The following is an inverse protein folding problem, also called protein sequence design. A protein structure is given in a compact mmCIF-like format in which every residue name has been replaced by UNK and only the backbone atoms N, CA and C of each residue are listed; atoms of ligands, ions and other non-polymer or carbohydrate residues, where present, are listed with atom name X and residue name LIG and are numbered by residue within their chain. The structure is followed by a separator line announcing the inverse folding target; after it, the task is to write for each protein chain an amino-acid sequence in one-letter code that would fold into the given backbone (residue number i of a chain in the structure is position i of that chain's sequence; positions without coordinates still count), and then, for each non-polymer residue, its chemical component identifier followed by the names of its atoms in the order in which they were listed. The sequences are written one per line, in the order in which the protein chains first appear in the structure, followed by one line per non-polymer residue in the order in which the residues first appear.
data_IF_241960639023
#
_entry.id   IF_241960639023
#
_cell.length_a   1.000
_cell.length_b   1.000
_cell.length_c   1.000
_cell.angle_alpha   90.00
_cell.angle_beta   90.00
_cell.angle_gamma   90.00
#
_symmetry.space_group_name_H-M   'P 1'
#
loop_
_entity.id
_entity.type
_entity.pdbx_description
1 polymer ?
#
# COMPACT_ATOMS: atom_id res chain seq x y z
N UNK A 1 -58.55 7.81 11.40
CA UNK A 1 -57.98 8.55 10.52
C UNK A 1 -56.41 8.38 10.57
N UNK A 2 -56.19 8.20 9.00
CA UNK A 2 -54.75 7.46 8.58
C UNK A 2 -53.76 8.59 8.95
N UNK A 3 -52.86 7.75 9.51
CA UNK A 3 -51.31 7.97 9.75
C UNK A 3 -50.29 7.84 8.66
N UNK A 4 -50.08 9.02 7.81
CA UNK A 4 -48.89 8.97 6.62
C UNK A 4 -47.90 8.70 7.21
N UNK A 5 -47.46 7.84 7.15
CA UNK A 5 -45.85 7.58 6.65
C UNK A 5 -44.74 7.65 5.80
N UNK A 6 -44.82 8.97 6.33
CA UNK A 6 -43.43 9.35 5.08
C UNK A 6 -42.00 8.87 4.97
N UNK A 7 -42.09 7.81 4.35
CA UNK A 7 -41.01 7.12 3.62
C UNK A 7 -39.77 8.04 3.14
N UNK A 8 -38.29 7.87 4.27
CA UNK A 8 -37.39 8.98 3.55
C UNK A 8 -36.49 7.91 2.81
N UNK A 9 -36.54 8.39 1.61
CA UNK A 9 -35.86 7.50 0.70
C UNK A 9 -34.76 8.12 0.94
N UNK A 10 -33.47 7.23 1.33
CA UNK A 10 -32.26 6.97 1.42
C UNK A 10 -31.69 7.14 0.24
N UNK A 11 -31.35 7.78 -0.44
CA UNK A 11 -30.64 7.42 -2.20
C UNK A 11 -29.15 6.74 -1.95
N UNK A 12 -29.10 5.76 -2.38
CA UNK A 12 -27.90 5.08 -2.19
C UNK A 12 -26.69 5.61 -3.02
N UNK A 13 -25.72 6.35 -2.14
CA UNK A 13 -24.72 7.10 -3.22
C UNK A 13 -24.00 5.76 -3.90
N UNK A 14 -24.34 5.72 -5.40
CA UNK A 14 -23.28 4.72 -5.97
C UNK A 14 -21.40 5.45 -5.82
N UNK A 15 -20.91 4.35 -5.50
CA UNK A 15 -19.65 4.66 -5.27
C UNK A 15 -19.11 4.46 -6.22
N UNK A 16 -17.92 4.97 -7.16
CA UNK A 16 -17.15 4.50 -8.37
C UNK A 16 -15.73 4.20 -7.76
N UNK A 17 -15.40 3.14 -8.34
CA UNK A 17 -13.82 3.10 -8.16
C UNK A 17 -12.84 4.16 -8.96
N UNK A 18 -11.83 4.02 -8.48
CA UNK A 18 -10.93 4.93 -9.26
C UNK A 18 -9.53 4.60 -9.28
N UNK A 19 -8.68 4.56 -10.09
CA UNK A 19 -7.08 4.16 -10.25
C UNK A 19 -6.13 5.09 -9.97
N UNK A 20 -5.48 4.91 -9.81
CA UNK A 20 -4.07 5.66 -9.76
C UNK A 20 -2.81 5.22 -9.57
N UNK A 21 -2.34 6.06 -9.85
CA UNK A 21 -0.19 5.82 -10.03
C UNK A 21 0.15 5.76 -8.90
N UNK A 22 0.84 5.56 -7.85
CA UNK A 22 1.89 6.08 -6.97
C UNK A 22 3.30 5.65 -6.80
N UNK A 23 4.07 6.58 -6.43
CA UNK A 23 5.52 6.58 -6.37
C UNK A 23 5.68 6.32 -4.73
N UNK A 24 6.30 5.60 -4.39
CA UNK A 24 6.08 4.79 -3.22
C UNK A 24 7.93 4.97 -2.56
N UNK A 25 8.61 5.21 -1.81
CA UNK A 25 9.75 4.46 -1.15
C UNK A 25 9.21 3.90 0.02
N UNK A 26 10.19 2.92 0.40
CA UNK A 26 9.80 1.50 1.26
C UNK A 26 11.11 1.54 1.93
N UNK A 27 11.10 1.56 3.45
CA UNK A 27 12.10 0.69 3.77
C UNK A 27 11.62 -0.87 3.89
N UNK A 28 13.34 -2.00 3.39
CA UNK A 28 12.51 -2.86 3.11
C UNK A 28 13.50 -4.32 4.66
N UNK A 29 13.39 -5.21 4.51
CA UNK A 29 13.89 -5.86 5.44
C UNK A 29 14.86 -6.68 4.76
N UNK A 30 16.10 -7.23 4.32
CA UNK A 30 16.98 -8.03 3.72
C UNK A 30 17.54 -8.88 4.54
N UNK A 31 17.54 -10.00 3.87
CA UNK A 31 18.52 -11.53 4.44
C UNK A 31 19.36 -11.79 3.59
N UNK A 32 20.50 -12.64 4.48
CA UNK A 32 21.42 -12.97 3.79
C UNK A 32 21.62 -14.63 4.70
N UNK A 33 21.86 -15.42 3.98
CA UNK A 33 22.83 -16.60 4.91
C UNK A 33 23.94 -16.36 4.71
N UNK A 34 24.51 -16.90 6.12
CA UNK A 34 25.94 -16.24 6.39
C UNK A 34 26.39 -17.35 7.95
N UNK A 35 27.57 -18.11 7.88
CA UNK A 35 28.45 -18.37 9.65
C UNK A 35 28.73 -17.27 10.21
N UNK A 36 28.72 -16.00 9.74
CA UNK A 36 28.69 -14.94 10.91
C UNK A 36 27.89 -13.67 10.86
N UNK A 37 28.23 -13.10 12.14
CA UNK A 37 27.62 -11.45 11.30
C UNK A 37 28.40 -10.11 10.75
N UNK A 38 29.42 -10.73 11.20
CA UNK A 38 30.41 -10.30 9.70
C UNK A 38 30.56 -10.44 8.34
N UNK A 39 30.24 -11.65 8.18
CA UNK A 39 29.97 -11.92 7.09
C UNK A 39 28.53 -11.35 6.51
N UNK A 40 27.54 -11.44 7.34
CA UNK A 40 26.60 -11.17 7.10
C UNK A 40 25.86 -9.75 7.00
N UNK A 41 26.92 -8.63 7.51
CA UNK A 41 27.07 -7.66 7.37
C UNK A 41 27.81 -7.03 5.89
N UNK A 42 28.89 -8.18 5.61
CA UNK A 42 29.34 -7.67 4.36
C UNK A 42 28.65 -8.20 3.03
N UNK A 43 28.06 -9.15 3.18
CA UNK A 43 26.93 -9.48 2.47
C UNK A 43 25.73 -8.60 1.78
N UNK A 44 25.61 -8.05 2.89
CA UNK A 44 24.25 -6.81 3.03
C UNK A 44 24.51 -5.64 2.32
N UNK A 45 26.08 -5.32 2.53
CA UNK A 45 26.78 -4.52 2.19
C UNK A 45 26.93 -4.60 0.37
N UNK A 46 27.54 -5.76 0.14
CA UNK A 46 27.50 -6.08 -1.59
C UNK A 46 26.30 -5.97 -2.54
N UNK A 47 25.26 -5.86 -1.17
CA UNK A 47 23.88 -6.03 -2.39
C UNK A 47 23.63 -7.78 -2.48
N UNK A 48 24.62 -8.74 -1.80
CA UNK A 48 24.26 -10.04 -1.93
C UNK A 48 22.43 -10.52 -1.12
N UNK A 49 21.96 -9.57 -0.20
CA UNK A 49 21.01 -10.26 0.01
C UNK A 49 19.67 -10.04 -0.76
N UNK A 50 18.60 -10.96 -0.37
CA UNK A 50 17.33 -10.97 -1.01
C UNK A 50 16.10 -10.46 0.34
N UNK A 51 15.20 -9.69 -0.75
CA UNK A 51 14.38 -8.99 0.09
C UNK A 51 13.02 -10.26 0.56
N UNK A 52 13.23 -10.02 2.33
CA UNK A 52 12.13 -10.96 3.16
C UNK A 52 10.83 -10.72 3.17
N UNK A 53 10.86 -9.28 3.55
CA UNK A 53 9.62 -8.69 3.28
C UNK A 53 9.83 -7.46 3.20
N UNK A 54 8.16 -7.09 2.72
CA UNK A 54 7.76 -5.00 2.16
C UNK A 54 7.78 -5.27 3.29
N UNK A 55 9.02 -4.02 3.79
CA UNK A 55 8.37 -3.18 5.20
C UNK A 55 7.52 -1.96 4.47
N UNK A 56 7.87 -0.94 5.93
CA UNK A 56 6.64 0.06 5.64
C UNK A 56 7.10 1.00 4.73
N UNK A 57 5.95 1.72 3.81
CA UNK A 57 5.97 3.05 3.11
C UNK A 57 5.89 4.14 4.12
N UNK A 58 7.74 4.80 3.71
CA UNK A 58 8.24 6.00 4.63
C UNK A 58 7.83 7.29 3.29
N UNK A 59 7.66 7.15 2.28
CA UNK A 59 7.34 8.19 1.64
C UNK A 59 6.27 7.69 0.35
N UNK A 60 5.53 8.66 0.20
CA UNK A 60 4.54 8.21 -0.91
C UNK A 60 3.77 9.26 -1.87
N UNK A 61 3.76 9.66 -2.93
CA UNK A 61 3.81 10.60 -4.23
C UNK A 61 2.50 10.06 -4.92
N UNK A 62 1.46 10.72 -4.50
CA UNK A 62 0.10 10.50 -5.89
C UNK A 62 0.70 10.91 -7.19
N UNK A 63 0.92 10.56 -8.00
CA UNK A 63 1.17 11.19 -9.38
C UNK A 63 -0.39 11.54 -10.60
N UNK A 64 -1.31 10.54 -10.73
CA UNK A 64 -2.42 10.94 -11.32
C UNK A 64 -3.58 9.82 -10.39
N UNK A 65 -4.45 10.32 -10.60
CA UNK A 65 -6.01 9.88 -11.08
C UNK A 65 -6.38 10.09 -11.82
N UNK A 66 -7.08 8.93 -12.29
CA UNK A 66 -8.24 8.52 -13.88
C UNK A 66 -9.58 7.69 -13.07
N UNK A 67 -10.30 8.66 -13.53
CA UNK A 67 -11.74 8.37 -13.49
C UNK A 67 -12.06 7.58 -14.33
N UNK A 68 -12.92 5.99 -14.03
CA UNK A 68 -13.52 5.50 -15.31
C UNK A 68 -14.51 6.21 -15.79
N UNK A 69 -14.88 6.41 -17.29
CA UNK A 69 -15.18 6.78 -18.14
C UNK A 69 -16.33 6.47 -17.65
#
# INVERSE_FOLDING_TARGET
MSRKTTAKTTAKKTVKTYHATMLVTRVEEWCVDASSPEEARALLQAGEGHRCHLGQAVHTELDQIVDPL
#
